data_IF_538700464837
#
_entry.id   IF_538700464837
#
_cell.length_a   1.000
_cell.length_b   1.000
_cell.length_c   1.000
_cell.angle_alpha   90.00
_cell.angle_beta   90.00
_cell.angle_gamma   90.00
#
_symmetry.space_group_name_H-M   'P 1'
#
loop_
_entity.id
_entity.type
_entity.pdbx_description
1 polymer ?
#
# COMPACT_ATOMS: atom_id res chain seq x y z
N UNK A 1 9.56 -0.27 0.26
CA UNK A 1 9.58 -1.27 -0.95
C UNK A 1 10.73 -2.39 -0.46
N UNK A 2 10.15 -3.64 -0.08
CA UNK A 2 11.63 -4.55 -0.75
C UNK A 2 11.02 -5.82 -1.09
N UNK A 3 12.26 -6.08 -2.11
CA UNK A 3 11.91 -6.99 -3.16
C UNK A 3 11.10 -5.94 -4.54
N UNK A 4 10.94 -4.85 -4.46
CA UNK A 4 9.96 -3.96 -5.46
C UNK A 4 8.74 -4.53 -5.38
N UNK A 5 8.13 -4.92 -4.32
CA UNK A 5 7.19 -5.39 -3.55
C UNK A 5 6.60 -4.11 -2.47
N UNK A 6 5.64 -4.19 -2.35
CA UNK A 6 4.24 -3.13 -1.40
C UNK A 6 4.64 -3.83 -0.39
N UNK A 7 5.36 -2.88 1.05
CA UNK A 7 5.75 -3.49 2.51
C UNK A 7 4.71 -2.41 3.41
N UNK A 8 5.32 -3.27 4.67
CA UNK A 8 4.29 -2.60 6.20
C UNK A 8 5.01 -1.25 5.98
N UNK A 9 4.49 -0.59 6.48
CA UNK A 9 5.10 0.84 5.87
C UNK A 9 4.51 1.84 4.96
N UNK A 10 4.68 1.62 4.12
CA UNK A 10 4.39 2.10 2.72
C UNK A 10 3.34 2.12 2.45
N UNK A 11 3.52 3.31 1.95
CA UNK A 11 1.80 4.29 1.38
C UNK A 11 1.24 3.60 -0.26
N UNK A 12 0.38 3.70 -0.39
CA UNK A 12 -0.01 3.11 -1.59
C UNK A 12 -1.04 3.83 -1.74
N UNK A 13 -1.61 3.83 -3.17
CA UNK A 13 -3.10 4.02 -3.78
C UNK A 13 -3.94 2.65 -4.21
N UNK A 14 -5.23 1.68 -3.39
CA UNK A 14 -5.99 1.21 -4.10
C UNK A 14 -6.47 1.20 -5.35
N UNK A 15 -6.20 1.38 -6.31
CA UNK A 15 -7.21 1.36 -7.66
C UNK A 15 -8.72 1.39 -8.15
N UNK A 16 -9.02 -0.15 -7.55
CA UNK A 16 -9.91 -0.75 -7.14
C UNK A 16 -10.88 0.22 -6.08
N UNK A 17 -10.36 1.05 -4.97
CA UNK A 17 -11.03 1.80 -4.24
C UNK A 17 -10.82 2.83 -3.72
N UNK A 18 -10.16 3.35 -5.42
CA UNK A 18 -10.29 4.29 -5.74
C UNK A 18 -9.20 5.74 -4.42
N UNK A 19 -8.84 4.86 -3.38
CA UNK A 19 -7.86 5.97 -2.64
C UNK A 19 -6.64 5.47 -1.73
N UNK A 20 -6.23 6.14 -1.03
CA UNK A 20 -4.90 5.92 -0.78
C UNK A 20 -5.21 5.53 0.84
N UNK A 21 -4.04 4.74 1.13
CA UNK A 21 -3.73 3.58 1.86
C UNK A 21 -2.47 3.58 2.74
N UNK A 22 -2.15 3.35 3.52
CA UNK A 22 -0.98 2.59 4.24
C UNK A 22 -0.89 1.15 4.42
N UNK A 23 -0.05 0.60 3.64
CA UNK A 23 0.01 -1.02 4.30
C UNK A 23 0.52 -0.92 5.78
N UNK A 24 -0.32 -1.96 6.68
CA UNK A 24 -0.25 -2.32 7.79
C UNK A 24 0.20 -3.78 8.32
N UNK A 25 0.33 -4.28 7.29
CA UNK A 25 0.28 -5.80 7.45
C UNK A 25 0.72 -6.40 6.14
N UNK A 26 1.37 -7.58 6.12
CA UNK A 26 1.92 -8.40 4.51
C UNK A 26 1.20 -9.89 4.71
N UNK A 27 0.05 -10.13 4.32
CA UNK A 27 -0.41 -11.93 4.96
C UNK A 27 0.73 -12.81 3.51
N UNK A 28 0.95 -14.22 3.42
CA UNK A 28 1.14 -15.07 2.38
C UNK A 28 2.06 -13.87 1.11
N UNK A 29 2.37 -13.26 1.07
CA UNK A 29 3.52 -12.08 -0.10
C UNK A 29 2.40 -11.67 -1.06
N UNK A 30 1.01 -11.75 -0.61
CA UNK A 30 0.01 -11.48 -1.99
C UNK A 30 -1.21 -10.64 -1.44
N UNK A 31 -1.38 -10.84 0.37
CA UNK A 31 -2.77 -10.22 0.79
C UNK A 31 -1.84 -8.93 1.54
N UNK A 32 -2.07 -7.96 1.15
CA UNK A 32 -2.30 -6.78 1.88
C UNK A 32 -3.31 -6.06 2.93
N UNK A 33 -2.82 -6.02 4.34
CA UNK A 33 -3.93 -5.50 4.72
C UNK A 33 -3.74 -3.42 5.16
N UNK A 34 -4.57 -2.97 4.40
CA UNK A 34 -4.71 -1.47 4.07
C UNK A 34 -5.42 -0.61 5.34
N UNK A 35 -4.47 0.50 5.50
CA UNK A 35 -5.37 1.39 6.41
C UNK A 35 -5.63 2.88 5.65
N UNK A 36 -6.68 3.49 5.52
CA UNK A 36 -7.33 4.76 5.09
C UNK A 36 -6.14 5.60 5.61
N UNK A 37 -5.66 6.86 4.60
CA UNK A 37 -4.89 7.83 5.33
C UNK A 37 -5.82 8.68 5.97
N UNK A 38 -6.67 9.06 5.38
CA UNK A 38 -7.62 10.29 6.19
C UNK A 38 -8.54 9.51 6.09
N UNK A 39 -9.45 10.10 7.51
CA UNK A 39 -10.72 9.36 7.80
C UNK A 39 -10.66 8.08 8.69
N UNK A 40 -11.29 7.81 9.68
CA UNK A 40 -11.23 6.48 10.74
C UNK A 40 -12.11 5.95 9.85
N UNK A 41 -11.94 5.00 8.55
CA UNK A 41 -12.87 4.56 8.27
C UNK A 41 -12.05 3.11 7.89
N UNK A 42 -12.62 2.10 8.13
CA UNK A 42 -12.40 0.89 7.73
C UNK A 42 -11.34 0.13 7.29
N UNK A 43 -10.41 -0.82 7.81
CA UNK A 43 -9.24 -1.37 7.25
C UNK A 43 -9.79 -2.15 6.10
N UNK A 44 -9.27 -2.34 5.03
CA UNK A 44 -9.55 -3.27 4.27
C UNK A 44 -8.66 -4.54 3.56
N UNK A 45 -8.38 -4.99 2.97
CA UNK A 45 -7.64 -6.42 2.63
C UNK A 45 -7.35 -6.21 1.17
N UNK A 46 -5.96 -6.27 0.43
CA UNK A 46 -5.69 -6.24 -0.63
C UNK A 46 -4.96 -7.89 -0.98
N UNK A 47 -5.65 -8.03 -1.97
CA UNK A 47 -5.40 -9.81 -2.72
C UNK A 47 -4.56 -10.12 -3.32
N UNK A 48 -4.52 -8.48 -4.21
CA UNK A 48 -3.77 -8.54 -5.57
C UNK A 48 -2.41 -7.01 -5.10
N UNK A 49 -1.74 -7.63 -5.55
CA UNK A 49 -0.65 -6.79 -5.06
C UNK A 49 -0.43 -5.81 -6.70
N UNK A 50 -0.97 -6.27 -7.69
CA UNK A 50 -0.76 -5.29 -9.03
C UNK A 50 -2.06 -4.38 -8.94
N UNK A 51 -2.82 -4.00 -8.82
CA UNK A 51 -3.58 -3.42 -8.39
C UNK A 51 -3.21 -2.30 -6.93
N UNK A 52 -2.10 -2.23 -6.79
CA UNK A 52 -1.22 -0.81 -5.18
C UNK A 52 -0.20 -1.06 -5.81
N UNK A 53 -0.59 0.74 -6.37
CA UNK A 53 0.37 1.49 -6.63
C UNK A 53 1.26 2.13 -5.48
N UNK A 54 2.82 1.84 -5.60
CA UNK A 54 2.97 2.37 -4.62
C UNK A 54 3.30 4.06 -4.68
N UNK A 55 2.66 4.68 -3.58
CA UNK A 55 2.55 6.59 -3.76
C UNK A 55 3.79 7.01 -2.91
N UNK A 56 5.03 6.34 -3.38
CA UNK A 56 6.27 7.24 -2.72
C UNK A 56 6.01 8.62 -3.51
N UNK A 57 6.52 9.08 -1.94
CA UNK A 57 7.01 10.73 -1.99
C UNK A 57 7.97 10.18 -3.25
N UNK A 58 7.85 10.61 -4.07
CA UNK A 58 9.61 11.14 -5.31
C UNK A 58 10.64 11.82 -4.40
N UNK A 59 11.52 11.08 -3.69
CA UNK A 59 12.91 11.31 -3.57
C UNK A 59 13.60 10.35 -2.65
N UNK A 60 13.78 9.15 -3.64
CA UNK A 60 15.17 8.64 -3.31
C UNK A 60 15.49 8.56 -5.71
N UNK A 61 15.84 9.99 -6.10
CA UNK A 61 16.59 9.61 -7.31
C UNK A 61 17.95 10.18 -7.13
N UNK A 62 18.95 9.07 -6.19
CA UNK A 62 20.43 9.29 -6.17
C UNK A 62 20.80 10.67 -6.01
N UNK A 63 21.58 10.73 -5.08
CA UNK A 63 22.27 11.40 -4.69
C UNK A 63 23.61 11.30 -3.55
#
# INVERSE_FOLDING_TARGET
MKDGKVWVGDQVYDEVAERSAFVTDVRDGNSYVLRPRWGGGETWCAADPGRLTLVTARDDAEG
#
